data_IF_613786603110
#
_entry.id   IF_613786603110
#
_cell.length_a   1.000
_cell.length_b   1.000
_cell.length_c   1.000
_cell.angle_alpha   90.00
_cell.angle_beta   90.00
_cell.angle_gamma   90.00
#
_symmetry.space_group_name_H-M   'P 1'
#
loop_
_entity.id
_entity.type
_entity.pdbx_description
1 polymer ?
#
# COMPACT_ATOMS: atom_id res chain seq x y z
N UNK A 1 2.35 -23.60 -4.63
CA UNK A 1 0.68 -23.88 -4.45
C UNK A 1 0.03 -23.65 -3.58
N UNK A 2 -1.24 -23.64 -3.01
CA UNK A 2 -1.85 -23.25 -2.06
C UNK A 2 -2.90 -24.74 -1.70
N UNK A 3 -2.70 -24.66 -0.33
CA UNK A 3 -4.05 -25.50 0.23
C UNK A 3 -4.65 -24.78 1.40
N UNK A 4 -5.71 -25.82 1.44
CA UNK A 4 -6.77 -25.03 2.69
C UNK A 4 -6.38 -25.62 4.13
N UNK A 5 -6.21 -25.25 4.77
CA UNK A 5 -6.24 -25.66 6.35
C UNK A 5 -7.04 -26.95 6.50
N UNK A 6 -6.49 -28.16 7.33
CA UNK A 6 -7.20 -29.48 7.27
C UNK A 6 -7.88 -29.95 6.12
N UNK A 7 -7.44 -29.94 5.09
CA UNK A 7 -7.57 -30.36 3.41
C UNK A 7 -6.99 -31.68 3.37
N UNK A 8 -8.14 -32.47 2.57
CA UNK A 8 -7.27 -34.13 2.85
C UNK A 8 -6.87 -34.25 1.43
N UNK A 9 -5.14 -34.01 1.48
CA UNK A 9 -4.71 -34.33 -0.01
C UNK A 9 -3.76 -35.59 -0.20
N UNK A 10 -4.26 -36.29 -1.04
CA UNK A 10 -3.11 -37.24 -1.31
C UNK A 10 -2.09 -37.13 -1.78
N UNK A 11 -0.85 -37.20 -1.29
CA UNK A 11 0.82 -37.27 -1.92
C UNK A 11 0.35 -38.14 -2.98
N UNK A 12 0.02 -38.97 -3.46
CA UNK A 12 0.01 -39.81 -4.75
C UNK A 12 -0.82 -39.31 -5.75
N UNK A 13 -1.36 -38.20 -5.35
CA UNK A 13 -1.93 -37.28 -6.74
C UNK A 13 -0.91 -35.89 -7.50
N UNK A 14 0.33 -36.35 -6.25
CA UNK A 14 1.44 -34.97 -7.13
C UNK A 14 2.39 -35.63 -7.31
N UNK A 15 2.49 -35.47 -8.56
CA UNK A 15 3.47 -36.67 -9.26
C UNK A 15 5.20 -35.48 -9.67
N UNK A 16 6.38 -36.19 -9.70
CA UNK A 16 7.70 -35.64 -10.34
C UNK A 16 7.60 -36.05 -11.70
N UNK A 17 8.66 -35.28 -12.54
CA UNK A 17 9.38 -36.16 -13.85
C UNK A 17 10.68 -35.90 -13.45
N UNK A 18 11.41 -37.64 -13.06
CA UNK A 18 12.51 -38.27 -13.36
C UNK A 18 12.88 -38.14 -14.36
N UNK A 19 14.49 -38.00 -14.59
CA UNK A 19 15.12 -38.10 -15.97
C UNK A 19 16.81 -38.93 -15.72
N UNK A 20 16.81 -39.84 -16.24
CA UNK A 20 17.61 -40.99 -15.64
C UNK A 20 18.20 -41.54 -17.15
N UNK A 21 19.41 -41.11 -17.32
CA UNK A 21 20.40 -41.74 -18.75
C UNK A 21 18.91 -41.40 -20.24
N UNK A 22 18.47 -40.16 -20.55
CA UNK A 22 18.01 -39.95 -21.31
C UNK A 22 16.56 -40.28 -21.75
N UNK A 23 15.91 -40.85 -20.31
CA UNK A 23 14.63 -41.65 -20.38
C UNK A 23 14.08 -40.41 -19.14
N UNK A 24 12.47 -40.57 -19.70
CA UNK A 24 11.89 -39.34 -18.58
C UNK A 24 10.28 -40.86 -17.69
N UNK A 25 10.46 -40.43 -16.36
CA UNK A 25 9.83 -41.12 -15.94
C UNK A 25 8.72 -40.18 -15.11
N UNK A 26 7.37 -40.44 -15.10
CA UNK A 26 6.65 -39.49 -14.30
C UNK A 26 6.11 -40.39 -12.83
N UNK A 27 6.39 -40.01 -11.46
CA UNK A 27 6.58 -40.63 -10.60
C UNK A 27 6.02 -40.01 -9.94
N UNK A 28 4.28 -40.82 -8.99
CA UNK A 28 3.85 -40.30 -7.36
C UNK A 28 4.78 -39.78 -6.44
N UNK A 29 4.83 -38.93 -5.79
CA UNK A 29 5.34 -38.66 -4.36
C UNK A 29 5.75 -39.50 -3.46
N UNK A 30 4.65 -40.85 -3.44
CA UNK A 30 4.65 -42.05 -3.17
C UNK A 30 5.25 -43.51 -3.42
N UNK A 31 5.79 -42.94 -4.66
CA UNK A 31 6.22 -43.91 -5.34
C UNK A 31 7.79 -44.17 -4.70
N UNK A 32 8.14 -45.88 -4.56
CA UNK A 32 9.06 -46.32 -3.68
C UNK A 32 10.40 -46.11 -3.85
N UNK A 33 10.60 -45.66 -5.72
CA UNK A 33 11.75 -45.30 -5.90
C UNK A 33 12.20 -43.88 -5.36
N UNK A 34 11.54 -43.15 -4.75
CA UNK A 34 11.38 -41.73 -3.81
C UNK A 34 11.48 -41.89 -2.27
N UNK A 35 12.51 -41.19 -1.81
CA UNK A 35 12.90 -40.59 -0.52
C UNK A 35 11.98 -39.24 -0.59
N UNK A 36 10.86 -39.50 0.18
CA UNK A 36 10.11 -38.67 0.39
C UNK A 36 9.72 -37.79 1.93
N UNK A 37 10.25 -36.75 2.48
CA UNK A 37 10.18 -36.00 3.70
C UNK A 37 9.02 -34.99 3.66
N UNK A 38 8.57 -34.19 4.90
CA UNK A 38 7.88 -33.55 4.57
C UNK A 38 5.69 -33.38 4.71
N UNK A 39 5.44 -35.12 4.12
CA UNK A 39 4.37 -35.27 4.10
C UNK A 39 3.88 -35.72 5.38
N UNK A 40 2.67 -35.70 5.88
CA UNK A 40 1.77 -36.16 7.30
C UNK A 40 1.50 -37.49 6.80
N UNK A 41 1.33 -38.84 7.47
CA UNK A 41 0.45 -39.68 7.25
C UNK A 41 0.28 -40.55 5.56
N UNK A 42 1.39 -39.94 4.89
CA UNK A 42 1.41 -40.15 3.19
C UNK A 42 0.66 -39.03 2.53
N UNK A 43 0.29 -38.27 2.95
CA UNK A 43 -0.43 -36.91 2.64
C UNK A 43 0.43 -35.53 2.39
N UNK A 44 0.05 -34.55 1.79
CA UNK A 44 -0.24 -32.87 1.67
C UNK A 44 -0.16 -32.47 3.45
N UNK A 45 0.82 -32.23 3.93
CA UNK A 45 0.55 -31.51 5.74
C UNK A 45 0.00 -30.13 5.49
N UNK A 46 -1.34 -29.92 5.70
CA UNK A 46 -2.09 -28.93 5.74
C UNK A 46 -2.69 -28.75 7.45
N UNK A 47 -2.04 -29.50 8.11
CA UNK A 47 -2.43 -28.90 9.46
C UNK A 47 -2.11 -27.67 10.24
N UNK A 48 -1.37 -26.65 9.51
CA UNK A 48 -0.92 -25.84 9.97
C UNK A 48 -0.52 -24.43 9.05
N UNK A 49 -1.12 -23.45 8.99
CA UNK A 49 -1.04 -22.42 8.47
C UNK A 49 0.85 -22.25 8.29
N UNK A 50 1.19 -21.58 6.96
CA UNK A 50 2.36 -20.86 6.59
C UNK A 50 2.67 -21.28 5.38
N UNK A 51 3.99 -21.15 4.92
CA UNK A 51 4.91 -21.92 4.04
C UNK A 51 5.17 -23.70 4.55
N UNK A 52 5.55 -24.24 3.57
CA UNK A 52 5.65 -25.80 3.94
C UNK A 52 7.15 -26.46 2.88
N UNK A 53 7.79 -27.42 3.16
CA UNK A 53 8.46 -27.69 2.03
C UNK A 53 8.15 -29.34 2.23
N UNK A 54 8.62 -29.78 0.79
CA UNK A 54 8.09 -31.51 0.55
C UNK A 54 9.84 -31.32 0.32
N UNK A 55 10.32 -32.72 0.53
CA UNK A 55 12.03 -32.74 0.49
C UNK A 55 11.68 -34.65 -0.76
N UNK A 56 12.20 -34.11 -1.93
CA UNK A 56 11.91 -35.42 -2.69
C UNK A 56 13.84 -35.92 -3.22
N UNK A 57 14.13 -37.01 -2.37
CA UNK A 57 15.17 -37.63 -3.13
C UNK A 57 14.96 -38.87 -3.99
N UNK A 58 16.10 -38.42 -4.76
CA UNK A 58 16.35 -39.97 -5.73
C UNK A 58 18.02 -39.74 -6.22
N UNK A 59 18.81 -41.33 -5.47
CA UNK A 59 20.29 -40.79 -5.23
C UNK A 59 20.38 -39.83 -4.43
N UNK A 60 21.56 -39.32 -5.19
CA UNK A 60 22.14 -37.97 -4.80
C UNK A 60 21.45 -36.46 -5.29
N UNK A 61 20.14 -36.91 -5.88
CA UNK A 61 19.41 -35.56 -6.71
C UNK A 61 18.37 -35.15 -5.16
N UNK A 62 18.20 -33.98 -5.39
CA UNK A 62 17.46 -33.64 -4.11
C UNK A 62 16.64 -32.35 -4.77
N UNK A 63 15.21 -32.02 -4.41
CA UNK A 63 14.13 -31.66 -4.83
C UNK A 63 13.63 -30.82 -3.78
N UNK A 64 13.48 -30.02 -3.70
CA UNK A 64 12.33 -29.19 -2.67
C UNK A 64 11.21 -28.23 -3.26
N UNK A 65 10.02 -29.18 -2.80
CA UNK A 65 8.56 -28.40 -3.57
C UNK A 65 8.17 -28.00 -2.47
N UNK A 66 8.70 -26.34 -2.71
CA UNK A 66 7.62 -25.26 -1.41
C UNK A 66 6.00 -25.31 -2.31
N UNK A 67 4.98 -25.20 -0.74
CA UNK A 67 3.58 -25.05 -0.24
C UNK A 67 3.08 -24.10 0.28
N UNK A 68 2.32 -23.74 0.18
CA UNK A 68 1.63 -22.76 1.13
C UNK A 68 -0.04 -23.05 1.52
N UNK A 69 -0.22 -23.36 3.11
CA UNK A 69 -1.48 -23.45 3.48
C UNK A 69 -1.88 -22.19 4.16
N UNK A 70 -3.27 -21.78 3.65
CA UNK A 70 -3.66 -20.95 4.11
C UNK A 70 -5.52 -21.38 5.16
N UNK A 71 -5.59 -20.28 5.62
CA UNK A 71 -7.00 -20.09 6.44
C UNK A 71 -8.20 -20.66 5.24
N UNK A 72 -8.31 -20.13 4.35
CA UNK A 72 -9.13 -20.03 3.19
C UNK A 72 -8.89 -19.96 1.86
N UNK A 73 -9.13 -20.52 0.88
CA UNK A 73 -8.96 -20.51 -0.30
C UNK A 73 -10.26 -20.07 -1.40
N UNK A 74 -10.66 -18.47 -1.19
CA UNK A 74 -10.96 -17.84 -2.09
C UNK A 74 -12.09 -17.84 -2.91
N UNK A 75 -12.74 -18.31 -4.05
CA UNK A 75 -13.18 -18.58 -5.23
C UNK A 75 -14.50 -17.56 -5.77
N UNK A 76 -15.48 -17.10 -5.08
CA UNK A 76 -16.13 -16.10 -5.35
C UNK A 76 -15.86 -15.35 -3.97
N UNK A 77 -17.20 -14.17 -4.37
CA UNK A 77 -17.06 -13.03 -3.15
C UNK A 77 -17.90 -13.49 -1.95
N UNK A 78 -18.89 -14.24 -2.14
CA UNK A 78 -19.47 -14.71 -0.83
C UNK A 78 -18.07 -15.84 0.47
N UNK A 79 -17.16 -16.85 -0.41
CA UNK A 79 -16.59 -16.94 0.32
C UNK A 79 -15.21 -15.91 0.76
N UNK A 80 -15.50 -14.80 -0.21
CA UNK A 80 -14.48 -14.13 0.37
C UNK A 80 -15.02 -13.25 1.73
N UNK A 81 -15.91 -12.68 1.88
CA UNK A 81 -16.97 -12.13 2.87
C UNK A 81 -16.95 -13.23 3.85
N UNK A 82 -16.99 -14.35 4.23
CA UNK A 82 -16.81 -15.26 4.84
C UNK A 82 -15.76 -15.07 5.24
N UNK A 83 -14.52 -15.12 4.58
CA UNK A 83 -13.03 -15.21 5.13
C UNK A 83 -12.75 -13.87 5.82
N UNK A 84 -13.45 -12.62 5.27
CA UNK A 84 -12.64 -11.59 6.05
C UNK A 84 -13.55 -11.47 7.91
N UNK A 85 -14.84 -12.22 7.87
CA UNK A 85 -15.57 -12.18 8.85
C UNK A 85 -14.83 -12.98 9.94
N UNK A 86 -13.94 -13.91 9.39
CA UNK A 86 -13.23 -14.60 10.37
C UNK A 86 -12.23 -13.81 11.64
N UNK A 87 -11.94 -14.39 13.02
CA UNK A 87 -10.70 -13.63 13.63
C UNK A 87 -9.58 -13.47 13.00
N UNK A 88 -9.10 -14.17 12.61
CA UNK A 88 -7.66 -14.56 12.09
C UNK A 88 -7.73 -15.49 10.62
N UNK A 89 -6.16 -15.08 10.02
CA UNK A 89 -6.05 -15.79 8.57
C UNK A 89 -5.54 -14.82 7.38
N UNK A 90 -4.84 -16.22 7.09
CA UNK A 90 -4.29 -15.74 5.90
C UNK A 90 -5.29 -16.25 4.99
N UNK A 91 -6.19 -15.20 3.81
CA UNK A 91 -6.84 -15.20 2.81
C UNK A 91 -6.12 -15.09 1.34
N UNK A 92 -6.50 -16.98 0.72
CA UNK A 92 -5.92 -16.62 -0.66
C UNK A 92 -6.99 -16.44 -1.87
N UNK A 93 -6.71 -15.67 -2.38
CA UNK A 93 -7.64 -15.54 -3.48
C UNK A 93 -6.98 -16.79 -4.68
N UNK A 94 -8.60 -17.45 -5.21
CA UNK A 94 -7.40 -18.56 -6.61
C UNK A 94 -8.36 -18.05 -7.70
N UNK A 95 -8.94 -17.01 -7.80
CA UNK A 95 -9.32 -16.45 -8.78
C UNK A 95 -9.88 -15.29 -8.80
N UNK A 96 -10.11 -13.88 -9.84
CA UNK A 96 -10.77 -13.04 -10.06
C UNK A 96 -11.85 -12.84 -9.33
N UNK A 97 -12.33 -11.67 -8.36
CA UNK A 97 -12.97 -11.35 -7.37
C UNK A 97 -13.71 -10.04 -8.08
N UNK A 98 -14.78 -10.13 -8.14
CA UNK A 98 -16.45 -9.04 -8.42
C UNK A 98 -16.77 -8.66 -7.55
N UNK A 99 -17.24 -7.60 -6.57
CA UNK A 99 -18.27 -7.17 -5.81
C UNK A 99 -19.61 -7.15 -6.53
N UNK A 100 -20.34 -7.62 -6.43
CA UNK A 100 -21.60 -7.30 -6.76
C UNK A 100 -22.37 -5.81 -6.84
N UNK A 101 -22.96 -5.06 -8.01
CA UNK A 101 -23.44 -4.08 -7.70
C UNK A 101 -25.03 -4.19 -6.91
N UNK A 102 -25.28 -5.32 -5.64
CA UNK A 102 -26.43 -5.37 -5.05
C UNK A 102 -25.62 -5.55 -3.48
N UNK A 103 -24.24 -5.81 -3.47
CA UNK A 103 -23.60 -5.54 -2.26
C UNK A 103 -22.73 -4.58 -2.18
N UNK A 104 -22.61 -4.59 -0.51
CA UNK A 104 -21.74 -3.23 -0.49
C UNK A 104 -20.54 -3.91 0.17
N UNK A 105 -19.08 -3.14 0.29
CA UNK A 105 -17.88 -3.46 0.04
C UNK A 105 -17.36 -4.46 1.53
N UNK A 106 -16.17 -5.12 1.10
CA UNK A 106 -15.37 -5.92 2.51
C UNK A 106 -15.22 -4.88 3.36
N UNK A 107 -15.58 -5.14 4.78
CA UNK A 107 -15.64 -4.69 5.80
C UNK A 107 -14.72 -5.89 6.51
N UNK A 108 -13.22 -5.42 7.18
CA UNK A 108 -12.38 -5.90 8.07
C UNK A 108 -12.88 -5.57 9.67
N UNK A 109 -13.34 -6.31 10.39
CA UNK A 109 -13.77 -5.86 11.57
C UNK A 109 -12.38 -5.77 12.99
N UNK A 110 -13.02 -4.80 13.61
CA UNK A 110 -12.43 -4.39 14.68
C UNK A 110 -11.04 -5.29 15.43
N UNK A 111 -10.15 -5.73 15.84
CA UNK A 111 -9.34 -6.59 16.30
C UNK A 111 -9.39 -7.57 15.60
N UNK A 112 -9.86 -8.03 14.37
CA UNK A 112 -9.40 -8.99 13.14
C UNK A 112 -7.75 -8.67 12.68
N UNK A 113 -7.49 -9.72 12.44
CA UNK A 113 -5.95 -9.67 11.91
C UNK A 113 -6.03 -10.59 10.05
N UNK A 114 -5.91 -10.23 8.93
CA UNK A 114 -5.91 -10.55 7.75
C UNK A 114 -5.21 -10.19 7.23
N UNK A 115 -4.69 -11.65 6.56
CA UNK A 115 -3.48 -11.24 5.50
C UNK A 115 -4.44 -11.67 4.06
N UNK A 116 -4.18 -11.20 3.18
CA UNK A 116 -4.55 -11.39 2.18
C UNK A 116 -3.80 -11.32 0.83
N UNK A 117 -3.79 -12.62 0.46
CA UNK A 117 -2.42 -13.11 -0.68
C UNK A 117 -3.58 -13.04 -2.06
N UNK A 118 -2.93 -12.02 -2.87
CA UNK A 118 -3.86 -11.62 -4.35
C UNK A 118 -3.51 -12.71 -5.14
N UNK A 119 -1.85 -13.72 -5.42
CA UNK A 119 -2.00 -14.70 -5.84
C UNK A 119 -2.25 -14.62 -7.47
N UNK A 120 -1.55 -13.49 -8.00
CA UNK A 120 -1.91 -13.04 -9.40
C UNK A 120 -3.53 -12.89 -10.20
N UNK A 121 -4.25 -12.46 -8.86
CA UNK A 121 -5.65 -12.20 -9.07
C UNK A 121 -6.40 -11.13 -8.45
N UNK A 122 -7.42 -10.78 -8.75
CA UNK A 122 -7.79 -9.32 -9.19
C UNK A 122 -9.41 -9.20 -7.69
N UNK A 123 -9.56 -8.22 -7.23
CA UNK A 123 -10.58 -8.01 -6.32
C UNK A 123 -11.19 -6.68 -6.75
N UNK A 124 -12.10 -6.47 -7.51
CA UNK A 124 -12.52 -5.20 -7.96
C UNK A 124 -14.48 -4.87 -7.59
N UNK A 125 -14.59 -3.78 -7.13
CA UNK A 125 -15.68 -3.09 -7.28
C UNK A 125 -15.99 -2.18 -8.23
N UNK A 126 -17.06 -2.75 -9.04
CA UNK A 126 -17.45 -1.74 -9.73
C UNK A 126 -18.79 -1.54 -9.23
N UNK A 127 -19.27 -0.11 -9.13
CA UNK A 127 -20.65 -0.02 -8.65
C UNK A 127 -21.29 1.55 -9.62
N UNK A 128 -22.66 1.64 -9.51
CA UNK A 128 -23.40 3.08 -10.18
C UNK A 128 -23.86 3.65 -8.64
N UNK A 129 -23.72 2.96 -7.27
CA UNK A 129 -24.21 3.40 -6.30
C UNK A 129 -23.99 5.35 -6.40
N UNK A 130 -24.96 6.22 -6.01
CA UNK A 130 -24.75 7.32 -5.69
C UNK A 130 -24.22 7.88 -4.71
N UNK A 131 -23.39 8.58 -4.57
CA UNK A 131 -22.78 8.89 -3.60
C UNK A 131 -21.06 8.07 -3.15
N UNK A 132 -20.60 8.02 -2.11
CA UNK A 132 -19.55 7.44 -1.29
C UNK A 132 -19.72 6.20 -1.45
N UNK A 133 -18.48 5.48 -1.73
CA UNK A 133 -18.41 3.79 -1.46
C UNK A 133 -16.84 3.39 -1.42
N UNK A 134 -16.61 2.26 -1.19
CA UNK A 134 -15.52 1.44 -0.57
C UNK A 134 -15.45 0.32 -0.93
N UNK A 135 -14.42 -0.45 -1.83
CA UNK A 135 -14.39 -1.47 -2.04
C UNK A 135 -13.58 -2.86 -0.47
N UNK A 136 -12.89 -2.38 -0.17
CA UNK A 136 -12.71 -2.54 1.69
C UNK A 136 -12.70 -1.45 2.62
N UNK A 137 -13.16 -1.25 3.88
CA UNK A 137 -13.44 -0.86 4.96
C UNK A 137 -12.55 -1.74 6.02
N UNK A 138 -11.26 -0.98 6.24
CA UNK A 138 -10.55 -1.77 7.60
C UNK A 138 -10.28 -1.33 8.39
N UNK A 139 -11.42 -1.74 9.47
CA UNK A 139 -11.33 -1.55 11.23
C UNK A 139 -10.12 -2.45 12.18
N UNK A 140 -9.66 -3.27 11.24
CA UNK A 140 -8.54 -3.99 12.25
C UNK A 140 -7.39 -3.80 11.51
N UNK A 141 -6.96 -5.08 11.38
CA UNK A 141 -5.45 -5.28 10.76
C UNK A 141 -5.36 -5.74 9.44
N UNK A 142 -5.50 -5.45 8.22
CA UNK A 142 -4.83 -5.90 7.07
C UNK A 142 -3.67 -5.78 6.83
N UNK A 143 -2.90 -6.93 5.81
CA UNK A 143 -1.59 -7.12 5.22
C UNK A 143 -2.43 -7.67 3.85
N UNK A 144 -1.48 -7.14 2.61
CA UNK A 144 -2.25 -7.28 1.69
C UNK A 144 -0.43 -7.40 0.72
N UNK A 145 -0.47 -8.74 -0.03
CA UNK A 145 0.35 -9.32 -0.73
C UNK A 145 0.21 -9.73 -2.11
N UNK A 146 1.12 -9.75 -2.87
CA UNK A 146 1.08 -10.53 -3.94
C UNK A 146 2.20 -11.37 -4.65
N UNK A 147 2.28 -12.40 -4.52
CA UNK A 147 2.81 -13.16 -4.76
C UNK A 147 4.01 -13.58 -6.26
N UNK A 148 3.08 -12.63 -6.87
CA UNK A 148 3.72 -12.60 -8.40
C UNK A 148 4.03 -11.04 -8.47
N UNK A 149 4.28 -9.76 -7.73
CA UNK A 149 4.81 -8.96 -7.57
C UNK A 149 5.98 -8.99 -6.73
N UNK A 150 7.11 -9.86 -7.37
CA UNK A 150 8.56 -10.22 -6.88
C UNK A 150 9.21 -8.92 -6.98
N UNK A 151 9.12 -7.89 -7.58
CA UNK A 151 10.35 -6.74 -7.31
C UNK A 151 9.40 -6.34 -5.95
N UNK A 152 8.15 -6.20 -5.51
CA UNK A 152 7.33 -5.08 -5.21
C UNK A 152 7.32 -3.71 -5.15
N UNK A 153 7.48 -3.83 -6.27
CA UNK A 153 7.03 -2.10 -7.40
C UNK A 153 5.64 -2.17 -7.48
N UNK A 154 4.60 -2.99 -7.15
CA UNK A 154 2.95 -3.35 -7.82
C UNK A 154 3.19 -3.43 -9.42
N UNK A 155 4.07 -4.30 -10.20
CA UNK A 155 3.86 -4.73 -11.07
C UNK A 155 3.15 -6.26 -11.43
N UNK A 156 3.32 -6.99 -10.65
CA UNK A 156 2.82 -8.08 -10.60
C UNK A 156 1.59 -7.82 -10.87
N UNK A 157 0.59 -9.08 -11.16
CA UNK A 157 -0.67 -9.51 -11.78
C UNK A 157 -1.93 -9.72 -10.82
N UNK A 158 -1.95 -9.14 -9.74
CA UNK A 158 -2.58 -8.78 -8.37
C UNK A 158 -2.85 -7.58 -8.18
N UNK A 159 -4.27 -6.90 -8.43
CA UNK A 159 -5.01 -6.01 -8.29
C UNK A 159 -5.85 -5.75 -7.41
N UNK A 160 -6.24 -4.91 -6.69
CA UNK A 160 -7.51 -4.20 -5.59
C UNK A 160 -7.85 -3.19 -6.23
N UNK A 161 -8.96 -2.46 -7.21
CA UNK A 161 -9.71 -2.29 -8.14
C UNK A 161 -10.79 -1.30 -7.40
N UNK A 162 -11.21 -0.12 -7.59
CA UNK A 162 -12.73 0.32 -7.64
C UNK A 162 -12.97 1.23 -8.74
N UNK A 163 -14.14 1.40 -9.25
CA UNK A 163 -14.91 2.20 -9.76
C UNK A 163 -16.25 2.44 -9.34
N UNK A 164 -16.12 3.63 -9.37
CA UNK A 164 -17.49 4.48 -9.11
C UNK A 164 -17.86 4.96 -10.12
N UNK A 165 -19.47 4.41 -11.06
CA UNK A 165 -19.63 4.88 -11.96
C UNK A 165 -20.20 6.58 -11.89
N UNK A 166 -20.94 6.80 -10.71
CA UNK A 166 -21.86 8.17 -10.58
C UNK A 166 -21.10 8.36 -9.04
N UNK A 167 -19.89 8.87 -9.62
CA UNK A 167 -18.65 9.31 -8.31
C UNK A 167 -19.79 10.57 -7.69
N UNK A 168 -19.84 10.88 -6.23
CA UNK A 168 -19.83 11.68 -5.81
C UNK A 168 -19.28 13.29 -6.08
N UNK A 169 -19.64 14.05 -6.85
CA UNK A 169 -18.82 15.10 -7.90
C UNK A 169 -19.88 16.24 -7.61
N UNK A 170 -20.63 16.31 -6.17
CA UNK A 170 -21.16 17.56 -5.48
C UNK A 170 -20.30 18.46 -5.12
N UNK A 171 -18.89 18.41 -5.00
CA UNK A 171 -18.34 19.38 -4.51
C UNK A 171 -17.84 20.56 -5.46
N UNK A 172 -18.43 21.58 -5.22
CA UNK A 172 -18.22 22.69 -5.81
C UNK A 172 -17.37 24.20 -4.87
N UNK A 173 -16.00 24.23 -5.60
CA UNK A 173 -15.27 25.39 -5.07
C UNK A 173 -15.73 26.74 -4.54
N UNK A 174 -17.12 27.13 -4.96
CA UNK A 174 -17.34 28.08 -4.55
C UNK A 174 -19.02 28.39 -3.28
N UNK A 175 -18.73 27.11 -2.72
CA UNK A 175 -19.64 26.88 -1.40
C UNK A 175 -18.23 27.08 -0.47
N UNK A 176 -18.25 28.12 0.40
CA UNK A 176 -17.47 28.05 1.22
C UNK A 176 -17.96 27.60 2.63
N UNK A 177 -19.31 26.78 2.78
CA UNK A 177 -19.44 26.18 4.07
C UNK A 177 -20.18 25.12 3.62
N UNK A 178 -19.60 24.45 2.34
CA UNK A 178 -19.69 22.39 1.89
C UNK A 178 -18.36 22.47 2.66
N UNK A 179 -18.32 21.06 3.65
CA UNK A 179 -16.93 20.97 3.81
C UNK A 179 -16.52 19.67 2.61
N UNK A 180 -15.22 20.29 2.39
CA UNK A 180 -14.14 19.83 1.69
C UNK A 180 -14.00 17.89 2.13
N UNK A 181 -14.10 16.72 1.23
CA UNK A 181 -14.91 15.87 1.08
C UNK A 181 -14.76 14.95 2.62
N UNK A 182 -15.80 14.62 3.19
CA UNK A 182 -15.92 13.25 4.44
C UNK A 182 -16.73 12.44 2.97
N UNK A 183 -16.85 12.57 1.84
CA UNK A 183 -17.44 11.74 0.69
C UNK A 183 -15.89 11.74 -0.38
N UNK A 184 -16.06 10.23 -0.17
CA UNK A 184 -15.07 9.89 -0.92
C UNK A 184 -15.61 8.26 -1.34
N UNK A 185 -14.88 7.78 -3.25
CA UNK A 185 -14.94 7.05 -3.84
C UNK A 185 -13.42 5.68 -3.74
N UNK A 186 -13.42 5.51 -2.35
CA UNK A 186 -12.35 4.65 -2.14
C UNK A 186 -12.07 3.29 -2.51
N UNK A 187 -11.00 2.62 -3.31
CA UNK A 187 -10.79 1.09 -3.32
C UNK A 187 -10.14 0.93 -1.23
N UNK A 188 -9.80 1.18 -0.57
CA UNK A 188 -9.39 1.35 0.54
C UNK A 188 -9.96 2.49 1.78
N UNK A 189 -10.82 2.04 2.46
CA UNK A 189 -10.58 2.93 3.54
C UNK A 189 -10.65 2.95 4.57
N UNK A 190 -9.30 2.75 5.41
CA UNK A 190 -8.82 2.89 6.34
C UNK A 190 -8.82 3.92 7.41
N UNK A 191 -9.25 2.65 8.61
CA UNK A 191 -9.76 3.08 10.10
C UNK A 191 -8.76 2.11 10.89
N UNK A 192 -7.72 1.14 10.71
CA UNK A 192 -7.09 0.86 11.45
C UNK A 192 -5.49 0.45 10.93
N UNK A 193 -4.88 -0.84 11.42
CA UNK A 193 -3.78 -0.78 10.70
C UNK A 193 -3.92 -1.32 9.05
N UNK A 194 -3.06 -1.40 8.16
CA UNK A 194 -2.93 -1.71 6.82
C UNK A 194 -1.63 -1.40 6.34
N UNK A 195 -1.07 -2.84 6.07
CA UNK A 195 0.03 -2.83 5.83
C UNK A 195 0.17 -4.04 4.58
N UNK A 196 0.77 -2.85 3.38
CA UNK A 196 1.40 -3.07 1.99
C UNK A 196 2.56 -3.90 1.64
N UNK A 197 2.48 -5.23 1.38
CA UNK A 197 4.07 -6.07 1.52
C UNK A 197 4.45 -6.34 -0.04
N UNK A 198 2.85 -6.13 -0.90
CA UNK A 198 3.65 -6.00 -2.10
C UNK A 198 1.92 -5.90 -3.23
N UNK A 199 2.04 -6.11 -4.40
CA UNK A 199 0.81 -6.07 -5.23
C UNK A 199 0.39 -4.92 -5.62
N UNK A 200 -0.62 -4.31 -6.44
CA UNK A 200 -1.14 -3.24 -6.76
C UNK A 200 -2.54 -2.95 -6.45
N UNK A 201 -3.09 -1.81 -5.49
CA UNK A 201 -4.29 -0.73 -5.33
C UNK A 201 -4.38 0.25 -6.27
N UNK A 202 -5.07 0.55 -6.82
CA UNK A 202 -5.57 1.46 -7.59
C UNK A 202 -7.33 2.22 -7.33
N UNK A 203 -7.99 3.03 -8.01
CA UNK A 203 -8.42 3.43 -8.15
C UNK A 203 -9.40 4.35 -9.67
N UNK A 204 -10.23 3.82 -10.16
CA UNK A 204 -10.13 3.82 -11.45
C UNK A 204 -11.66 4.72 -12.04
N UNK A 205 -11.94 5.42 -10.87
CA UNK A 205 -13.35 5.77 -10.81
C UNK A 205 -13.25 7.50 -11.73
N UNK A 206 -13.58 7.94 -12.64
CA UNK A 206 -13.70 9.25 -13.10
C UNK A 206 -13.93 10.41 -12.53
N UNK A 207 -13.37 11.36 -12.22
CA UNK A 207 -14.01 12.62 -11.43
C UNK A 207 -14.07 12.43 -9.61
N UNK A 208 -14.71 13.41 -9.19
CA UNK A 208 -14.85 13.71 -7.95
C UNK A 208 -13.70 12.87 -7.01
N UNK A 209 -14.29 13.18 -5.42
CA UNK A 209 -13.14 12.79 -4.45
C UNK A 209 -12.62 10.99 -4.35
N UNK A 210 -11.79 10.69 -5.17
CA UNK A 210 -11.54 8.99 -4.86
C UNK A 210 -10.13 8.76 -4.67
N UNK A 211 -9.80 8.12 -3.80
CA UNK A 211 -8.41 7.17 -3.31
C UNK A 211 -8.25 5.69 -3.51
N UNK A 212 -7.13 5.18 -4.01
CA UNK A 212 -6.30 4.27 -3.66
C UNK A 212 -6.41 3.46 -1.89
N UNK A 213 -5.87 4.38 -1.00
CA UNK A 213 -6.08 4.59 -0.19
C UNK A 213 -6.52 5.89 1.32
N UNK A 214 -7.32 5.81 1.26
CA UNK A 214 -8.08 6.85 2.35
C UNK A 214 -7.74 6.38 3.75
N UNK A 215 -6.95 6.76 4.32
CA UNK A 215 -6.48 6.74 5.57
C UNK A 215 -7.16 7.52 6.47
N UNK A 216 -8.03 6.80 7.48
CA UNK A 216 -9.25 8.18 7.67
C UNK A 216 -9.30 7.99 9.53
N UNK A 217 -8.66 8.79 9.86
CA UNK A 217 -8.81 8.86 11.33
C UNK A 217 -10.20 9.47 11.97
N UNK A 218 -11.05 9.67 11.66
CA UNK A 218 -12.10 10.14 12.46
C UNK A 218 -12.61 9.73 13.52
N UNK A 219 -12.80 8.34 13.47
CA UNK A 219 -13.30 7.78 14.90
C UNK A 219 -12.41 6.12 14.80
N UNK A 220 -11.14 6.35 14.47
CA UNK A 220 -10.12 5.40 15.09
C UNK A 220 -8.66 6.03 14.73
N UNK A 221 -7.81 5.17 15.63
CA UNK A 221 -6.39 5.28 14.79
C UNK A 221 -6.37 4.78 13.16
N UNK A 222 -5.78 5.11 12.75
CA UNK A 222 -5.63 4.71 11.13
C UNK A 222 -3.80 5.22 10.75
N UNK A 223 -3.53 4.18 10.67
CA UNK A 223 -1.94 3.68 10.45
C UNK A 223 -1.94 2.49 8.66
N UNK A 224 -0.82 3.47 7.59
CA UNK A 224 -0.45 2.70 6.84
C UNK A 224 1.00 2.88 6.90
N UNK A 225 1.30 1.22 6.67
CA UNK A 225 2.65 0.76 6.30
C UNK A 225 3.01 0.16 4.95
N UNK A 226 4.09 0.97 3.92
CA UNK A 226 4.00 0.46 2.85
C UNK A 226 5.35 0.43 2.45
N UNK A 227 5.55 -0.87 2.50
CA UNK A 227 7.20 -1.88 2.54
C UNK A 227 6.97 -2.50 0.95
N UNK A 228 6.00 -1.90 -0.02
CA UNK A 228 6.21 -2.35 -1.00
C UNK A 228 4.97 -2.72 -2.01
N UNK A 229 4.75 -3.12 -3.46
CA UNK A 229 3.63 -2.86 -4.06
C UNK A 229 3.61 -1.34 -5.11
N UNK A 230 1.96 -1.28 -5.59
CA UNK A 230 2.30 -0.41 -6.22
C UNK A 230 0.77 0.49 -6.11
N UNK A 231 0.84 1.84 -5.49
CA UNK A 231 -0.49 2.57 -5.60
C UNK A 231 -0.91 3.25 -6.58
N UNK A 232 -1.85 3.26 -7.22
CA UNK A 232 -1.89 3.71 -8.34
C UNK A 232 -3.40 4.82 -8.34
N UNK A 233 -2.94 6.13 -9.01
CA UNK A 233 -4.40 6.96 -8.89
C UNK A 233 -4.06 7.82 -10.23
N UNK A 234 -5.05 7.73 -11.00
CA UNK A 234 -4.67 8.68 -12.35
C UNK A 234 -5.38 10.04 -12.12
N UNK A 235 -6.03 10.18 -11.16
CA UNK A 235 -6.99 11.43 -10.96
C UNK A 235 -6.36 12.34 -9.94
N UNK A 236 -6.06 11.58 -8.94
CA UNK A 236 -6.03 12.54 -7.63
C UNK A 236 -4.95 11.92 -6.80
N UNK A 237 -5.11 12.31 -5.43
CA UNK A 237 -3.69 11.59 -5.04
C UNK A 237 -4.06 9.97 -4.43
N UNK A 238 -2.76 9.67 -4.86
CA UNK A 238 -2.65 7.97 -4.55
C UNK A 238 -3.18 7.43 -2.75
N UNK A 239 -2.70 8.24 -1.92
CA UNK A 239 -3.09 8.31 -0.67
C UNK A 239 -3.39 9.25 -0.40
N UNK A 240 -4.27 9.66 0.35
CA UNK A 240 -4.55 10.62 1.19
C UNK A 240 -4.38 10.66 2.65
N UNK A 241 -4.10 11.30 3.11
CA UNK A 241 -3.96 11.32 5.10
C UNK A 241 -5.44 12.48 5.53
N UNK A 242 -6.37 11.47 5.43
CA UNK A 242 -7.53 12.53 5.86
C UNK A 242 -7.21 12.45 7.92
N UNK A 243 -7.11 13.48 8.04
CA UNK A 243 -6.40 13.77 9.59
C UNK A 243 -7.48 14.79 10.03
N UNK A 244 -9.10 14.11 10.58
CA UNK A 244 -10.06 14.56 10.93
C UNK A 244 -10.21 14.64 12.03
N UNK A 245 -8.99 14.29 12.88
CA UNK A 245 -9.25 13.76 14.40
C UNK A 245 -7.98 14.40 15.58
N UNK A 246 -8.40 15.21 16.69
CA UNK A 246 -6.96 15.51 17.46
C UNK A 246 -7.03 14.58 18.35
N UNK A 247 -7.92 13.42 18.44
CA UNK A 247 -7.84 12.06 19.36
C UNK A 247 -7.03 11.10 18.69
N UNK A 248 -7.23 10.93 17.72
CA UNK A 248 -6.65 9.32 16.84
C UNK A 248 -5.54 10.07 16.39
N UNK A 249 -4.50 9.00 15.81
CA UNK A 249 -3.78 9.06 15.18
C UNK A 249 -3.89 9.09 13.51
N UNK A 250 -3.31 9.52 12.65
CA UNK A 250 -3.45 9.54 10.89
C UNK A 250 -1.62 9.27 10.71
N UNK A 251 -1.51 8.01 10.62
CA UNK A 251 0.22 7.57 10.34
C UNK A 251 0.58 7.09 8.82
N UNK A 252 1.15 7.54 8.19
CA UNK A 252 1.56 6.78 6.80
C UNK A 252 3.37 6.77 7.00
N UNK A 253 3.53 5.30 7.34
CA UNK A 253 5.11 4.70 6.85
C UNK A 253 5.24 4.53 5.80
N UNK A 254 5.73 4.87 4.64
CA UNK A 254 6.81 5.11 3.67
C UNK A 254 8.24 3.71 3.67
N UNK A 255 8.45 2.74 3.42
CA UNK A 255 9.29 1.60 3.58
C UNK A 255 9.78 0.95 2.22
N UNK A 256 9.14 1.59 1.38
CA UNK A 256 9.26 0.92 0.04
C UNK A 256 8.40 1.32 -0.95
N UNK A 257 8.09 0.82 -2.24
CA UNK A 257 7.33 0.40 -3.38
C UNK A 257 7.58 1.91 -3.84
N UNK A 258 5.89 1.70 -5.11
CA UNK A 258 5.78 3.20 -5.61
C UNK A 258 4.20 3.17 -5.70
N UNK A 259 4.35 4.80 -5.32
CA UNK A 259 3.32 5.63 -5.24
C UNK A 259 3.06 6.63 -5.95
N UNK A 260 1.87 6.19 -7.05
CA UNK A 260 1.49 7.06 -8.67
C UNK A 260 0.28 7.90 -8.41
N UNK A 261 0.58 8.95 -8.41
CA UNK A 261 -1.21 10.01 -8.57
C UNK A 261 -0.97 11.06 -9.12
N UNK A 262 -2.03 11.90 -9.88
CA UNK A 262 -1.74 13.13 -10.04
C UNK A 262 -1.13 14.02 -8.66
N UNK A 263 -1.70 13.96 -7.63
CA UNK A 263 -0.78 14.05 -6.94
C UNK A 263 -0.20 12.35 -6.16
N UNK A 264 0.53 12.34 -5.33
CA UNK A 264 1.37 11.26 -4.52
C UNK A 264 1.00 10.46 -3.64
N UNK A 265 1.27 11.70 -2.23
CA UNK A 265 0.76 11.61 -1.03
C UNK A 265 0.12 13.28 -0.94
N UNK A 266 -1.35 13.33 -0.27
CA UNK A 266 -1.86 14.33 -0.08
C UNK A 266 -1.79 14.45 1.55
N UNK A 267 -1.67 15.05 2.27
CA UNK A 267 -1.79 15.39 3.93
C UNK A 267 -3.07 16.26 3.97
N UNK A 268 -4.27 15.87 4.37
CA UNK A 268 -5.17 16.84 4.27
C UNK A 268 -5.62 16.82 6.26
N UNK A 269 -5.11 17.90 6.64
CA UNK A 269 -4.74 17.90 8.28
C UNK A 269 -5.73 18.98 9.06
N UNK A 270 -6.75 18.58 9.61
CA UNK A 270 -7.47 19.11 10.40
C UNK A 270 -7.14 18.68 12.13
N UNK A 271 -6.45 17.56 11.89
CA UNK A 271 -5.64 17.17 13.48
C UNK A 271 -4.99 16.22 13.49
N UNK A 272 -4.35 15.28 13.79
CA UNK A 272 -3.16 14.61 13.77
C UNK A 272 -2.27 14.15 13.15
N UNK A 273 -1.45 14.58 12.23
CA UNK A 273 -0.96 13.90 11.20
C UNK A 273 0.44 13.58 11.23
N UNK A 274 0.78 12.19 10.93
CA UNK A 274 2.36 11.89 10.82
C UNK A 274 2.49 11.10 9.53
N UNK A 275 3.53 11.83 8.85
CA UNK A 275 4.18 11.00 7.19
C UNK A 275 5.41 11.19 7.74
N UNK A 276 6.17 9.96 7.62
CA UNK A 276 7.24 9.25 8.01
C UNK A 276 8.19 8.38 6.21
N UNK A 277 9.01 8.95 5.85
CA UNK A 277 9.47 8.48 4.32
C UNK A 277 10.68 7.83 4.41
N UNK A 278 11.26 6.56 4.04
CA UNK A 278 12.36 6.02 4.52
C UNK A 278 13.29 5.74 3.26
N UNK A 279 12.27 5.35 2.20
CA UNK A 279 12.38 4.51 0.80
C UNK A 279 11.16 4.47 0.45
N UNK A 280 11.43 4.28 -0.58
CA UNK A 280 10.22 4.01 -2.11
C UNK A 280 10.16 5.07 -3.14
N UNK A 281 9.44 5.40 -4.31
CA UNK A 281 9.15 6.24 -5.12
C UNK A 281 7.93 6.86 -4.85
N UNK A 282 7.56 8.13 -4.56
CA UNK A 282 6.42 9.02 -4.44
C UNK A 282 6.39 9.73 -5.78
N UNK A 283 5.26 9.19 -6.81
CA UNK A 283 5.71 9.91 -8.27
C UNK A 283 4.12 11.10 -8.64
N UNK A 284 4.53 12.57 -9.09
CA UNK A 284 3.43 13.00 -9.59
C UNK A 284 3.19 12.82 -11.09
N UNK A 285 2.21 12.66 -11.54
CA UNK A 285 1.60 12.69 -12.83
C UNK A 285 0.72 13.71 -13.72
N UNK A 286 0.81 14.63 -12.51
CA UNK A 286 -0.29 15.97 -13.20
C UNK A 286 0.28 17.14 -13.43
N UNK A 287 0.64 17.70 -14.95
CA UNK A 287 1.52 18.22 -15.82
C UNK A 287 1.90 19.35 -15.35
N UNK A 288 0.49 20.04 -14.76
CA UNK A 288 0.67 21.11 -13.82
C UNK A 288 1.78 21.87 -12.78
N UNK A 289 1.36 21.12 -11.61
CA UNK A 289 1.87 21.31 -10.73
C UNK A 289 2.58 20.35 -10.03
N UNK A 290 2.97 18.80 -10.09
CA UNK A 290 3.77 17.58 -10.03
C UNK A 290 3.63 17.46 -8.56
N UNK A 291 2.74 17.39 -8.18
CA UNK A 291 2.74 17.65 -6.43
C UNK A 291 2.86 15.81 -5.95
N UNK A 292 4.13 15.69 -5.83
CA UNK A 292 4.56 14.34 -5.24
C UNK A 292 4.11 14.06 -3.62
N UNK A 293 4.41 15.33 -3.29
CA UNK A 293 4.09 15.35 -1.70
C UNK A 293 3.28 17.00 -1.41
N UNK A 294 2.01 16.82 -0.83
CA UNK A 294 1.51 17.83 -0.84
C UNK A 294 0.49 18.33 0.69
N UNK A 295 0.97 19.14 1.46
CA UNK A 295 0.23 19.10 2.28
C UNK A 295 -0.96 20.56 2.26
N UNK A 296 -2.74 20.24 2.96
CA UNK A 296 -3.43 21.18 2.56
C UNK A 296 -4.46 20.82 3.88
N UNK A 297 -4.55 22.38 4.65
CA UNK A 297 -5.92 22.42 5.95
C UNK A 297 -6.49 23.48 4.84
N UNK A 298 -7.72 23.54 5.58
CA UNK A 298 -8.89 24.72 5.17
C UNK A 298 -8.41 25.97 6.18
N UNK A 299 -8.80 25.56 7.70
CA UNK A 299 -8.53 26.34 8.34
C UNK A 299 -7.79 26.07 9.89
N UNK A 300 -7.77 24.79 10.20
CA UNK A 300 -7.23 23.96 11.47
C UNK A 300 -5.62 24.47 11.88
N UNK A 301 -4.39 24.58 10.25
CA UNK A 301 -3.73 25.16 10.27
C UNK A 301 -2.84 23.37 10.68
N UNK A 302 -1.32 23.61 11.03
CA UNK A 302 -0.70 22.23 11.01
C UNK A 302 0.08 22.17 12.13
N UNK A 303 -0.23 23.01 13.39
CA UNK A 303 0.46 22.63 14.74
C UNK A 303 1.19 21.12 14.77
N UNK A 304 -0.28 20.10 14.85
CA UNK A 304 0.07 18.70 15.32
C UNK A 304 0.36 17.39 13.95
N UNK A 305 1.23 18.35 13.22
CA UNK A 305 1.14 17.80 11.48
C UNK A 305 2.91 17.31 11.73
N UNK A 306 3.39 16.19 11.84
CA UNK A 306 5.09 16.29 11.63
C UNK A 306 5.15 15.18 10.21
N UNK A 307 6.60 15.79 9.78
CA UNK A 307 6.80 15.22 8.36
C UNK A 307 8.07 14.83 8.63
N UNK A 308 8.44 13.38 8.58
CA UNK A 308 9.77 12.87 8.35
C UNK A 308 10.15 12.28 7.15
N UNK A 309 11.76 12.98 6.67
CA UNK A 309 12.06 12.09 5.01
C UNK A 309 13.27 11.88 5.70
N UNK A 310 13.88 10.43 5.80
CA UNK A 310 15.35 10.79 5.79
C UNK A 310 15.67 9.43 4.11
N UNK A 311 15.24 9.25 3.28
CA UNK A 311 15.47 8.63 2.20
C UNK A 311 14.13 8.34 1.44
N UNK A 312 14.06 7.72 0.19
CA UNK A 312 13.19 7.72 -0.65
C UNK A 312 13.68 8.01 -2.13
N UNK A 313 12.71 8.75 -2.99
CA UNK A 313 12.51 8.86 -4.62
C UNK A 313 11.52 9.89 -4.43
N UNK A 314 11.45 11.35 -4.65
CA UNK A 314 10.28 11.78 -4.83
C UNK A 314 10.41 12.72 -6.49
N UNK A 315 9.62 12.41 -7.33
CA UNK A 315 9.41 12.47 -8.53
C UNK A 315 8.04 13.45 -9.06
N UNK A 316 8.35 14.86 -8.79
CA UNK A 316 7.78 15.76 -8.65
C UNK A 316 8.03 16.98 -7.47
N UNK A 317 7.63 17.98 -7.37
CA UNK A 317 7.71 19.39 -6.17
C UNK A 317 6.37 18.62 -4.86
N UNK A 318 7.43 19.20 -4.02
CA UNK A 318 7.04 18.72 -2.62
C UNK A 318 6.46 20.14 -2.29
N UNK A 319 6.00 20.44 -1.70
CA UNK A 319 5.01 21.87 -0.82
C UNK A 319 4.02 21.55 0.13
N UNK A 320 4.90 22.30 1.21
CA UNK A 320 4.21 22.21 2.41
C UNK A 320 3.14 23.24 2.72
N UNK A 321 2.61 23.58 4.17
CA UNK A 321 1.58 24.90 4.47
C UNK A 321 0.46 25.08 3.69
N UNK A 322 -0.09 24.34 2.71
CA UNK A 322 -0.99 24.76 1.60
C UNK A 322 -2.37 25.49 2.46
N UNK A 323 -2.94 25.66 1.80
CA UNK A 323 -4.32 26.44 2.39
C UNK A 323 -4.41 27.63 2.78
N UNK A 324 -5.31 27.77 3.70
CA UNK A 324 -5.93 29.08 4.14
C UNK A 324 -5.26 29.46 5.26
N UNK A 325 -4.94 28.72 6.16
CA UNK A 325 -4.44 28.86 7.64
C UNK A 325 -3.03 28.72 7.64
N UNK A 326 -2.53 29.66 7.27
CA UNK A 326 -0.59 29.16 7.02
C UNK A 326 0.35 29.86 8.70
N UNK A 327 -0.44 30.22 9.46
CA UNK A 327 -0.29 31.05 10.83
C UNK A 327 0.43 29.57 11.73
N UNK A 328 0.38 28.28 11.54
CA UNK A 328 0.81 27.29 12.51
C UNK A 328 1.16 25.90 11.42
N UNK A 329 2.32 26.56 10.89
CA UNK A 329 2.85 25.05 9.81
C UNK A 329 2.95 23.61 10.28
N UNK A 330 3.59 22.67 9.84
CA UNK A 330 3.51 21.57 10.19
C UNK A 330 5.13 21.73 10.96
N UNK A 331 5.55 20.47 11.48
CA UNK A 331 6.59 20.17 11.71
C UNK A 331 7.66 19.42 10.68
N UNK A 332 8.53 20.00 10.07
CA UNK A 332 9.06 19.16 8.56
C UNK A 332 10.67 19.03 9.43
N UNK A 333 10.89 17.52 8.43
CA UNK A 333 12.33 17.21 9.05
C UNK A 333 13.04 16.56 7.31
N UNK A 334 13.97 16.89 6.92
CA UNK A 334 14.58 16.08 6.01
C UNK A 334 16.14 16.08 5.96
N UNK A 335 16.68 15.06 6.15
CA UNK A 335 18.24 14.10 6.32
C UNK A 335 18.07 13.77 5.28
N UNK A 336 17.51 13.29 4.31
CA UNK A 336 17.99 12.31 3.09
C UNK A 336 17.02 12.18 2.06
N UNK A 337 17.03 11.36 1.25
CA UNK A 337 16.35 11.30 0.10
C UNK A 337 16.78 11.94 -1.31
N UNK A 338 16.12 11.42 -2.27
CA UNK A 338 16.38 12.34 -4.03
C UNK A 338 15.23 13.19 -4.33
N UNK A 339 15.53 14.42 -4.81
CA UNK A 339 14.20 15.08 -4.99
C UNK A 339 14.71 15.64 -6.38
N UNK A 340 13.45 15.38 -6.95
CA UNK A 340 13.73 15.62 -8.83
C UNK A 340 12.66 16.54 -9.14
N UNK A 341 11.99 17.37 -7.90
CA UNK A 341 11.21 18.67 -8.09
C UNK A 341 11.52 19.40 -7.46
N UNK A 342 10.68 20.50 -7.18
CA UNK A 342 10.85 21.57 -6.31
C UNK A 342 10.61 21.53 -4.70
N UNK A 343 11.27 21.82 -3.54
CA UNK A 343 11.19 21.63 -2.30
C UNK A 343 10.41 22.94 -1.81
N UNK A 344 9.00 23.27 -1.62
CA UNK A 344 8.90 24.46 -1.15
C UNK A 344 7.45 24.90 -0.53
N UNK A 345 7.10 25.89 -0.19
CA UNK A 345 6.08 25.93 1.17
C UNK A 345 5.30 27.20 0.24
N UNK A 346 3.95 26.79 1.15
CA UNK A 346 3.17 28.32 1.02
C UNK A 346 2.92 29.14 1.79
N UNK A 347 3.49 28.80 3.10
CA UNK A 347 3.52 29.75 4.26
C UNK A 347 5.23 29.95 4.64
N UNK A 348 5.29 30.74 5.36
CA UNK A 348 6.29 30.83 6.51
C UNK A 348 7.58 29.53 7.20
N UNK A 349 8.26 29.21 6.71
CA UNK A 349 9.29 27.72 7.65
C UNK A 349 10.35 28.21 8.48
N UNK A 350 10.88 28.09 9.30
CA UNK A 350 12.09 27.82 9.32
C UNK A 350 13.08 26.64 8.44
N UNK A 351 13.95 27.00 8.64
CA UNK A 351 15.05 25.94 7.50
C UNK A 351 14.86 24.44 8.46
N UNK A 352 14.53 23.29 7.40
CA UNK A 352 14.17 22.41 8.06
C UNK A 352 14.85 21.53 6.98
N UNK A 353 15.58 21.60 6.50
CA UNK A 353 16.44 20.38 5.50
C UNK A 353 18.03 20.57 6.11
N UNK A 354 18.66 19.41 6.37
CA UNK A 354 19.87 19.10 6.75
C UNK A 354 20.94 17.75 5.62
N UNK A 355 19.95 17.76 5.23
CA UNK A 355 20.64 16.30 4.19
C UNK A 355 19.85 16.13 3.10
N UNK A 356 20.21 15.65 1.82
CA UNK A 356 19.27 14.92 0.78
C UNK A 356 20.31 15.06 -0.98
N UNK A 357 19.47 14.64 -2.04
CA UNK A 357 20.10 15.41 -2.74
C UNK A 357 18.58 15.81 -3.93
N UNK A 358 19.20 17.41 -4.46
CA UNK A 358 18.20 17.93 -5.05
C UNK A 358 18.07 18.10 -6.49
N UNK A 359 17.16 18.56 -7.35
CA UNK A 359 17.43 18.80 -8.76
C UNK A 359 16.85 20.11 -8.79
N UNK A 360 16.70 20.76 -7.61
CA UNK A 360 16.38 22.29 -7.74
C UNK A 360 17.22 23.06 -6.28
N UNK A 361 17.74 23.57 -6.16
CA UNK A 361 18.51 24.24 -5.01
C UNK A 361 17.64 24.61 -3.74
N UNK A 362 17.68 23.92 -2.76
CA UNK A 362 17.04 23.63 -1.75
C UNK A 362 17.17 25.19 -0.67
N UNK A 363 18.13 26.21 -1.06
CA UNK A 363 19.06 26.67 -0.02
C UNK A 363 18.14 27.75 0.88
N UNK A 364 17.09 28.06 0.49
CA UNK A 364 16.00 28.86 1.43
C UNK A 364 15.24 28.16 2.60
N UNK A 365 15.39 26.87 2.58
CA UNK A 365 15.25 26.13 3.70
C UNK A 365 16.40 25.06 4.34
N UNK A 366 17.21 26.00 4.13
CA UNK A 366 19.04 24.65 4.64
C UNK A 366 19.43 26.36 6.08
N UNK A 367 19.28 25.53 7.02
CA UNK A 367 20.01 26.73 8.00
C UNK A 367 22.14 26.31 7.45
N UNK A 368 22.15 27.87 6.87
CA UNK A 368 23.37 27.88 6.15
C UNK A 368 24.76 28.33 7.38
N UNK A 369 23.64 28.44 9.07
CA UNK A 369 25.13 28.47 9.84
C UNK A 369 26.04 27.27 10.34
N UNK A 370 25.11 25.95 9.80
CA UNK A 370 25.13 24.89 9.92
C UNK A 370 25.32 23.73 9.12
N UNK A 371 24.85 23.92 7.93
CA UNK A 371 24.60 23.20 7.37
C UNK A 371 25.50 24.05 5.54
N UNK A 372 25.96 23.33 4.37
CA UNK A 372 25.98 24.00 3.41
C UNK A 372 25.26 23.22 2.34
N UNK A 373 25.32 24.28 1.04
CA UNK A 373 24.35 22.92 0.55
C UNK A 373 25.40 23.47 -1.36
N UNK A 374 25.70 22.09 -1.96
CA UNK A 374 26.90 22.07 -3.11
C UNK A 374 26.61 21.64 -3.81
N UNK A 375 26.73 22.52 -5.34
CA UNK A 375 26.55 21.67 -6.12
C UNK A 375 27.71 20.77 -7.31
N UNK A 376 27.16 19.46 -6.62
CA UNK A 376 27.54 17.98 -7.82
C UNK A 376 27.03 17.64 -8.60
N UNK A 377 27.45 18.06 -9.82
CA UNK A 377 26.93 17.42 -10.96
C UNK A 377 25.51 17.71 -11.41
N UNK A 378 24.44 16.83 -11.57
CA UNK A 378 23.35 17.82 -11.96
C UNK A 378 22.59 17.95 -10.26
N UNK A 379 23.17 17.65 -9.92
CA UNK A 379 22.48 17.85 -7.83
C UNK A 379 22.85 18.74 -6.84
N UNK A 380 22.20 19.28 -6.23
CA UNK A 380 22.24 20.00 -5.03
C UNK A 380 22.38 19.22 -3.88
N UNK A 381 23.73 19.35 -3.39
CA UNK A 381 23.75 17.94 -2.00
C UNK A 381 24.06 19.31 -0.76
N UNK A 382 22.93 18.76 0.40
CA UNK A 382 23.05 19.43 1.45
C UNK A 382 23.05 18.53 2.30
N UNK A 383 24.94 18.97 3.13
CA UNK A 383 25.50 18.07 4.19
C UNK A 383 25.75 19.21 4.77
N UNK A 384 26.29 18.83 6.67
CA UNK A 384 26.65 19.44 7.82
C UNK A 384 28.28 20.40 7.21
N UNK A 385 28.53 21.42 7.54
CA UNK A 385 29.79 22.26 7.37
C UNK A 385 30.74 21.06 8.03
N UNK A 386 32.10 20.87 7.33
CA UNK A 386 33.37 20.27 8.32
C UNK A 386 33.66 21.83 8.12
N UNK A 387 34.38 21.62 10.17
CA UNK A 387 35.35 22.82 10.58
C UNK A 387 36.01 23.32 9.88
#
# INVERSE_FOLDING_TARGET
>A
AYYELNSNVDASSITVKLKTNGTEQVLPLTDSKLTVTGLMDGKIDTTSVGEKTITVKYDTAILNIKYQVANKLVRNFADFKQAIEELQGLIVLMNNISVETSETGLTVPKDHVKTLELNGHIVSFTTSYEGTTALITNLGTLIIQDNTDTNKDGFGKGVITNKALNPDDDWKDEDPNHPYPTYANNTITNKGTLIIESGRIENSTAGGATYPIDNNSTTSDAIVYIKGGGIMQPKDAAIRLYANSSQYKNEVHVLGGLIEGSRGIMIHAHGKAELNVFDGTIRATEPAYKLALYSWTQNYGFKDTKITITGGTFDGNIFFTGGANKATPETVSITGGVFLGEVGTYGSMAPFITGGKFKVNPGDFVDTTTHEVKQVEDYYIVSPKTE
#
